data_IF_416125546158
#
_entry.id   IF_416125546158
#
_cell.length_a   1.000
_cell.length_b   1.000
_cell.length_c   1.000
_cell.angle_alpha   90.00
_cell.angle_beta   90.00
_cell.angle_gamma   90.00
#
_symmetry.space_group_name_H-M   'P 1'
#
loop_
_entity.id
_entity.type
_entity.pdbx_description
1 polymer ?
#
# COMPACT_ATOMS: atom_id res chain seq x y z
N UNK A 1 -53.57 -22.68 -41.85
CA UNK A 1 -53.55 -22.36 -43.55
C UNK A 1 -52.42 -21.65 -44.18
N UNK A 2 -52.32 -22.48 -45.15
CA UNK A 2 -51.89 -21.48 -46.07
C UNK A 2 -50.04 -21.05 -46.20
N UNK A 3 -49.17 -22.02 -46.56
CA UNK A 3 -48.00 -21.17 -47.18
C UNK A 3 -48.21 -20.82 -48.64
N UNK A 4 -47.50 -20.51 -49.27
CA UNK A 4 -45.71 -20.25 -49.46
C UNK A 4 -45.72 -19.45 -50.19
N UNK A 5 -44.31 -19.61 -50.77
CA UNK A 5 -43.76 -18.79 -52.19
C UNK A 5 -42.59 -17.76 -52.01
N UNK A 6 -41.36 -17.48 -52.48
CA UNK A 6 -40.69 -18.48 -53.01
C UNK A 6 -39.84 -17.52 -54.11
N UNK A 7 -38.12 -18.31 -54.27
CA UNK A 7 -37.36 -17.53 -55.35
C UNK A 7 -37.05 -16.59 -55.70
N UNK A 8 -36.00 -16.03 -56.39
CA UNK A 8 -34.69 -16.72 -57.45
C UNK A 8 -33.75 -16.19 -57.08
N UNK A 9 -32.60 -16.68 -57.41
CA UNK A 9 -31.21 -16.67 -57.47
C UNK A 9 -31.01 -15.90 -58.08
N UNK A 10 -30.17 -14.75 -58.48
CA UNK A 10 -29.22 -14.73 -59.73
C UNK A 10 -27.90 -14.45 -59.20
N UNK A 11 -26.75 -14.96 -59.59
CA UNK A 11 -25.29 -14.86 -59.86
C UNK A 11 -25.31 -14.01 -60.97
N UNK A 12 -24.20 -12.96 -60.64
CA UNK A 12 -23.17 -12.15 -61.47
C UNK A 12 -21.75 -12.41 -61.17
N UNK A 13 -21.03 -12.92 -61.13
CA UNK A 13 -19.19 -13.08 -61.78
C UNK A 13 -18.95 -11.34 -62.88
N UNK A 14 -18.22 -10.77 -62.11
CA UNK A 14 -17.25 -10.35 -63.28
C UNK A 14 -15.84 -9.77 -62.42
N UNK A 15 -14.91 -10.09 -62.08
CA UNK A 15 -13.53 -9.24 -62.91
C UNK A 15 -12.70 -8.65 -62.10
N UNK A 16 -11.38 -8.98 -61.61
CA UNK A 16 -10.49 -8.10 -61.22
C UNK A 16 -9.98 -6.88 -62.03
N UNK A 17 -10.22 -5.82 -61.11
CA UNK A 17 -9.15 -5.01 -61.10
C UNK A 17 -8.03 -4.62 -59.72
N UNK A 18 -7.05 -5.26 -59.64
CA UNK A 18 -5.54 -4.97 -59.29
C UNK A 18 -5.43 -3.26 -59.16
N UNK A 19 -5.60 -2.48 -58.23
CA UNK A 19 -4.82 -1.15 -58.14
C UNK A 19 -4.57 -1.23 -56.65
N UNK A 20 -2.93 -1.26 -57.05
CA UNK A 20 -1.98 -1.38 -55.88
C UNK A 20 -2.29 0.51 -55.37
N UNK A 21 -2.46 0.70 -54.01
CA UNK A 21 -2.30 1.74 -53.58
C UNK A 21 -1.84 2.18 -52.16
N UNK A 22 -0.74 2.61 -52.50
CA UNK A 22 0.67 2.67 -51.45
C UNK A 22 -0.45 3.08 -50.03
N UNK A 23 -0.21 2.59 -49.09
CA UNK A 23 -0.41 2.96 -48.00
C UNK A 23 0.68 4.29 -47.25
N UNK A 24 0.38 5.52 -46.94
CA UNK A 24 1.00 6.32 -45.83
C UNK A 24 1.25 5.87 -44.68
N UNK A 25 2.59 5.82 -44.77
CA UNK A 25 3.44 5.34 -43.38
C UNK A 25 2.80 6.16 -42.06
N UNK A 26 1.48 5.50 -40.87
CA UNK A 26 1.75 6.27 -39.99
C UNK A 26 2.64 5.85 -38.60
N UNK A 27 3.23 6.90 -38.32
CA UNK A 27 4.30 6.44 -37.13
C UNK A 27 3.43 5.38 -36.28
N UNK A 28 3.19 4.35 -35.96
CA UNK A 28 2.85 4.13 -34.60
C UNK A 28 3.39 4.65 -33.57
N UNK A 29 2.84 5.38 -33.08
CA UNK A 29 2.87 6.02 -31.20
C UNK A 29 3.28 4.80 -30.38
N UNK A 30 4.53 4.79 -30.40
CA UNK A 30 5.15 3.54 -29.29
C UNK A 30 3.80 4.30 -28.14
N UNK A 31 3.08 3.58 -27.35
CA UNK A 31 2.92 3.95 -25.69
C UNK A 31 4.16 3.76 -25.31
N UNK A 32 4.77 4.48 -24.95
CA UNK A 32 5.54 3.90 -23.51
C UNK A 32 4.85 3.67 -22.49
N UNK A 33 4.89 2.26 -22.38
CA UNK A 33 4.42 1.52 -20.99
C UNK A 33 5.29 2.27 -20.34
N UNK A 34 4.54 2.82 -19.43
CA UNK A 34 5.65 3.30 -18.36
C UNK A 34 6.22 2.35 -17.27
N UNK A 35 7.42 2.45 -17.33
CA UNK A 35 8.23 1.45 -16.50
C UNK A 35 8.13 1.42 -15.44
N UNK A 36 7.23 -0.01 -14.96
CA UNK A 36 7.26 -0.56 -13.93
C UNK A 36 8.35 0.36 -12.97
N UNK A 37 8.18 0.80 -11.51
CA UNK A 37 8.92 1.16 -10.62
C UNK A 37 9.93 -0.08 -10.29
N UNK A 38 11.41 0.31 -10.47
CA UNK A 38 12.35 -0.89 -10.73
C UNK A 38 11.88 -0.95 -9.00
N UNK A 39 12.30 -2.64 -8.21
CA UNK A 39 11.71 -3.04 -7.49
C UNK A 39 12.96 -2.97 -6.09
N UNK A 40 12.75 -2.51 -5.07
CA UNK A 40 13.89 -2.80 -4.24
C UNK A 40 14.85 -3.88 -4.48
N UNK A 41 16.39 -3.37 -3.92
CA UNK A 41 17.00 -4.08 -4.35
C UNK A 41 16.85 -5.75 -3.54
N UNK A 42 16.95 -6.56 -4.34
CA UNK A 42 17.03 -8.15 -4.25
C UNK A 42 17.72 -8.52 -2.69
N UNK A 43 18.31 -8.04 -2.06
CA UNK A 43 18.66 -8.44 -1.08
C UNK A 43 19.73 -7.07 -0.41
N UNK A 44 19.50 -7.09 1.12
CA UNK A 44 19.58 -5.67 1.90
C UNK A 44 18.82 -5.32 2.88
N UNK A 45 19.36 -3.48 2.92
CA UNK A 45 18.32 -2.42 3.40
C UNK A 45 18.11 -1.57 2.35
N UNK A 46 17.03 -0.38 2.11
CA UNK A 46 16.61 0.76 2.06
C UNK A 46 16.26 1.64 3.12
N UNK A 47 15.86 3.06 2.28
CA UNK A 47 15.42 3.80 3.64
C UNK A 47 14.04 4.26 2.59
N UNK A 48 13.38 4.67 4.02
CA UNK A 48 12.37 5.62 3.61
C UNK A 48 11.70 6.88 4.60
N UNK A 49 12.06 7.54 4.12
CA UNK A 49 11.58 9.22 4.40
C UNK A 49 9.99 9.19 4.37
N UNK A 50 9.79 9.79 5.67
CA UNK A 50 8.62 9.78 6.28
C UNK A 50 8.25 11.19 6.99
N UNK A 51 7.75 12.09 6.03
CA UNK A 51 7.10 13.22 6.63
C UNK A 51 5.63 12.95 7.60
N UNK A 52 5.98 13.95 8.42
CA UNK A 52 4.94 13.91 9.47
C UNK A 52 3.88 14.68 9.94
N UNK A 53 3.65 15.36 10.52
CA UNK A 53 2.19 16.18 10.72
C UNK A 53 3.33 16.94 12.24
N UNK A 54 4.32 16.40 12.55
CA UNK A 54 5.19 16.26 13.51
C UNK A 54 7.03 16.59 13.47
N UNK A 55 7.15 16.28 11.61
CA UNK A 55 8.66 16.52 11.67
C UNK A 55 8.85 15.00 10.63
N UNK A 56 9.65 15.03 10.52
CA UNK A 56 10.17 13.84 9.04
C UNK A 56 10.99 12.39 10.29
N UNK A 57 10.51 11.12 9.56
CA UNK A 57 11.12 10.16 10.45
C UNK A 57 11.99 9.30 9.10
N UNK A 58 13.03 9.01 9.62
CA UNK A 58 13.78 8.15 8.57
C UNK A 58 13.35 6.82 8.78
N UNK A 59 13.06 5.97 7.87
CA UNK A 59 13.21 4.45 8.64
C UNK A 59 13.83 3.75 7.85
N UNK A 60 14.74 2.76 8.41
CA UNK A 60 15.81 1.74 7.52
C UNK A 60 14.50 0.14 7.47
N UNK A 61 14.72 -0.17 6.56
CA UNK A 61 13.99 -1.26 6.19
C UNK A 61 14.68 -2.57 5.74
N UNK A 62 14.56 -3.54 6.06
CA UNK A 62 15.73 -4.35 6.36
C UNK A 62 15.14 -6.03 5.92
N UNK A 63 15.46 -6.34 4.51
CA UNK A 63 15.01 -7.48 3.51
C UNK A 63 14.88 -8.38 4.45
N UNK A 64 16.09 -8.91 4.97
CA UNK A 64 16.96 -10.14 5.67
C UNK A 64 15.84 -10.71 6.40
N UNK A 65 15.47 -9.43 7.48
CA UNK A 65 14.61 -9.63 8.80
C UNK A 65 12.69 -10.36 8.48
N UNK A 66 12.23 -9.66 7.29
CA UNK A 66 11.47 -10.14 6.77
C UNK A 66 10.62 -9.95 5.40
N UNK A 67 11.29 -10.81 4.26
CA UNK A 67 11.34 -10.38 3.15
C UNK A 67 10.49 -10.18 2.10
N UNK A 68 8.95 -10.65 2.71
CA UNK A 68 7.50 -10.40 2.38
C UNK A 68 7.23 -9.38 2.79
N UNK A 69 7.33 -8.79 3.77
CA UNK A 69 6.88 -7.77 4.70
C UNK A 69 7.63 -6.41 4.31
N UNK A 70 8.82 -6.31 3.91
CA UNK A 70 9.92 -5.70 3.21
C UNK A 70 9.50 -4.91 2.02
N UNK A 71 9.03 -6.10 1.27
CA UNK A 71 8.78 -5.78 -0.33
C UNK A 71 6.91 -5.48 -0.31
N UNK A 72 6.06 -5.77 0.68
CA UNK A 72 5.46 -5.86 0.48
C UNK A 72 4.67 -3.88 0.89
N UNK A 73 5.78 -3.34 2.32
CA UNK A 73 6.46 -2.36 2.31
C UNK A 73 6.34 -1.57 1.22
N UNK A 74 7.91 -1.41 0.54
CA UNK A 74 8.26 -0.72 -0.60
C UNK A 74 6.89 -0.54 -1.71
N UNK A 75 6.29 -1.32 -1.67
CA UNK A 75 5.03 -1.60 -2.78
C UNK A 75 4.05 -0.65 -2.63
N UNK A 76 3.31 -0.59 -1.25
CA UNK A 76 2.98 0.65 -0.42
C UNK A 76 3.02 1.85 -0.72
N UNK A 77 4.35 2.32 -0.15
CA UNK A 77 5.20 3.15 0.21
C UNK A 77 5.39 3.49 -1.48
N UNK A 78 5.68 3.24 -2.48
CA UNK A 78 5.69 3.52 -4.11
C UNK A 78 4.30 3.86 -4.56
N UNK A 79 3.39 3.23 -4.15
CA UNK A 79 2.06 3.82 -4.65
C UNK A 79 1.37 5.22 -3.78
N UNK A 80 2.22 5.53 -2.72
CA UNK A 80 1.57 6.40 -1.94
C UNK A 80 0.59 6.15 -1.46
N UNK A 81 0.42 4.49 -1.15
CA UNK A 81 -0.25 4.19 -0.27
C UNK A 81 -0.55 5.27 1.02
N UNK A 82 0.08 5.67 2.19
CA UNK A 82 0.42 6.20 3.11
C UNK A 82 0.56 7.72 3.60
N UNK A 83 0.50 8.15 1.87
CA UNK A 83 0.06 9.70 1.90
C UNK A 83 -1.22 10.21 2.83
N UNK A 84 -1.34 11.23 3.44
CA UNK A 84 -2.20 11.61 4.03
C UNK A 84 -2.99 10.29 5.06
N UNK A 85 -2.46 9.47 5.19
CA UNK A 85 -2.30 8.43 6.21
C UNK A 85 -2.56 8.83 7.69
N UNK A 86 -3.21 8.73 8.66
CA UNK A 86 -3.44 8.55 10.01
C UNK A 86 -3.01 8.06 10.80
N UNK A 87 -1.98 8.36 11.72
CA UNK A 87 -1.95 7.40 13.39
C UNK A 87 -3.19 7.16 14.14
N UNK A 88 -3.68 6.19 14.11
CA UNK A 88 -5.17 6.13 14.20
C UNK A 88 -5.44 5.48 15.64
N UNK A 89 -4.47 4.84 16.06
CA UNK A 89 -4.42 3.65 17.50
C UNK A 89 -3.08 4.41 17.82
N UNK A 90 -3.39 4.56 19.44
CA UNK A 90 -1.82 4.97 20.31
C UNK A 90 -2.25 4.23 21.19
N UNK A 91 -1.29 3.65 21.94
CA UNK A 91 -1.47 2.70 23.29
C UNK A 91 0.04 2.97 23.36
N UNK A 92 -0.19 4.15 25.05
CA UNK A 92 0.72 4.48 25.61
C UNK A 92 1.91 3.04 25.96
N UNK A 93 3.10 3.26 25.81
CA UNK A 93 4.26 2.55 26.23
C UNK A 93 3.91 0.66 25.27
N UNK A 94 3.53 0.71 24.39
CA UNK A 94 3.34 -0.06 23.77
C UNK A 94 3.28 0.25 22.17
N UNK A 95 2.79 0.86 21.23
CA UNK A 95 2.79 0.85 20.43
C UNK A 95 1.52 2.31 19.28
N UNK A 96 2.44 2.69 18.08
CA UNK A 96 1.58 3.67 17.35
C UNK A 96 1.61 2.78 15.91
N UNK A 97 -0.13 2.94 15.94
CA UNK A 97 -0.72 1.90 14.52
C UNK A 97 -0.82 2.88 13.70
N UNK A 98 -0.54 2.80 11.86
CA UNK A 98 -1.39 3.35 10.96
C UNK A 98 -1.40 2.28 9.88
N UNK A 99 -1.81 2.68 8.80
CA UNK A 99 -1.77 2.28 7.25
C UNK A 99 -3.33 1.77 6.64
N UNK A 100 -4.49 2.40 7.38
CA UNK A 100 -5.04 2.44 6.87
C UNK A 100 -5.78 4.21 5.51
N UNK A 101 -5.73 3.96 4.67
CA UNK A 101 -5.21 4.74 3.69
C UNK A 101 -6.63 5.90 3.51
N UNK A 102 -6.05 7.01 3.43
CA UNK A 102 -6.74 8.15 3.45
C UNK A 102 -7.94 8.57 3.07
N UNK A 103 -8.41 7.91 1.51
CA UNK A 103 -9.21 7.08 0.70
C UNK A 103 -9.46 5.67 0.77
N UNK A 104 -11.07 5.69 1.05
CA UNK A 104 -11.13 4.42 1.33
C UNK A 104 -11.40 3.15 -0.13
N UNK A 105 -11.15 3.67 -1.30
CA UNK A 105 -11.23 3.26 -2.36
C UNK A 105 -9.47 2.73 -2.35
N UNK A 106 -8.79 3.35 -2.29
CA UNK A 106 -7.22 3.12 -2.22
C UNK A 106 -7.31 1.96 -1.27
N UNK A 107 -7.93 1.62 0.25
CA UNK A 107 -7.90 0.99 1.40
C UNK A 107 -8.49 -0.84 0.51
N UNK A 108 -9.63 -0.45 -0.16
CA UNK A 108 -10.28 -1.84 -0.41
C UNK A 108 -9.10 -2.21 -1.73
N UNK A 109 -8.42 -1.61 -2.42
CA UNK A 109 -7.42 -1.92 -3.57
C UNK A 109 -5.76 -2.63 -3.01
N UNK A 110 -5.88 -2.73 -1.78
CA UNK A 110 -4.92 -2.95 -1.07
C UNK A 110 -4.88 -4.23 -0.09
N UNK A 111 -6.43 -4.53 0.06
CA UNK A 111 -6.78 -5.52 1.07
C UNK A 111 -6.92 -6.85 0.88
N UNK A 112 -5.83 -7.07 0.13
CA UNK A 112 -5.02 -8.39 -0.15
C UNK A 112 -4.19 -9.00 1.16
N UNK A 113 -4.15 -10.27 1.60
CA UNK A 113 -3.28 -10.64 2.74
C UNK A 113 -2.06 -10.64 1.97
N UNK A 114 -1.24 -10.94 3.05
CA UNK A 114 0.15 -11.19 2.59
C UNK A 114 0.39 -12.56 3.61
N UNK A 115 1.44 -13.61 3.32
CA UNK A 115 1.83 -14.56 4.21
C UNK A 115 2.77 -13.95 4.89
N UNK A 116 2.88 -14.51 6.42
CA UNK A 116 3.63 -14.26 7.40
C UNK A 116 4.94 -14.38 7.09
N UNK A 117 5.95 -13.77 7.77
CA UNK A 117 7.37 -14.15 7.96
C UNK A 117 7.88 -14.89 9.42
N UNK A 118 8.80 -15.22 9.48
CA UNK A 118 9.39 -15.93 10.02
C UNK A 118 9.99 -14.33 10.71
N UNK A 119 9.30 -15.21 12.68
CA UNK A 119 10.14 -13.33 13.45
C UNK A 119 11.62 -13.74 13.70
N UNK A 120 12.47 -13.10 12.92
CA UNK A 120 13.71 -13.36 13.03
C UNK A 120 14.70 -12.23 14.21
N UNK A 121 13.83 -11.25 14.32
CA UNK A 121 14.32 -9.89 15.03
C UNK A 121 13.18 -9.76 16.33
N UNK A 122 13.49 -8.72 17.34
CA UNK A 122 13.15 -8.63 18.56
C UNK A 122 12.13 -7.16 17.88
N UNK A 123 10.75 -6.97 18.52
CA UNK A 123 10.32 -6.04 18.30
C UNK A 123 10.52 -4.59 19.23
N UNK A 124 11.81 -4.41 19.03
CA UNK A 124 12.14 -3.41 20.14
C UNK A 124 12.01 -1.80 19.60
N UNK A 125 11.96 -0.84 20.89
CA UNK A 125 11.54 0.19 20.47
C UNK A 125 11.78 0.78 19.10
N UNK A 126 11.53 1.44 18.39
CA UNK A 126 11.21 2.28 17.32
C UNK A 126 11.47 1.27 16.11
N UNK A 127 11.17 0.08 16.16
CA UNK A 127 11.05 -1.28 15.21
C UNK A 127 10.10 -1.03 14.61
N UNK A 128 9.31 -1.47 13.62
CA UNK A 128 8.21 -1.78 12.81
C UNK A 128 7.69 -3.09 12.17
N UNK A 129 6.60 -3.66 12.30
CA UNK A 129 5.97 -4.63 12.31
C UNK A 129 4.55 -4.47 11.71
N UNK A 130 3.54 -5.31 10.81
CA UNK A 130 2.71 -5.14 10.58
C UNK A 130 1.92 -6.10 11.10
N UNK A 131 0.61 -5.47 11.18
CA UNK A 131 -0.45 -5.51 12.09
C UNK A 131 -0.90 -7.00 11.57
N UNK A 132 -1.62 -7.71 12.55
CA UNK A 132 -2.57 -9.22 11.68
C UNK A 132 -3.71 -9.16 12.75
N UNK A 133 -4.58 -9.96 12.12
CA UNK A 133 -6.01 -10.46 12.57
C UNK A 133 -5.79 -12.07 12.96
N UNK A 134 -4.62 -12.96 13.01
CA UNK A 134 -4.38 -14.23 12.80
C UNK A 134 -3.24 -14.30 11.85
N UNK A 135 -2.73 -15.73 11.61
CA UNK A 135 -1.71 -16.27 10.57
C UNK A 135 -2.44 -15.83 9.20
N UNK A 136 -1.34 -15.44 8.33
CA UNK A 136 -1.34 -15.09 7.28
C UNK A 136 -2.65 -13.93 7.05
N UNK A 137 -2.74 -13.21 7.99
CA UNK A 137 -3.95 -11.92 7.97
C UNK A 137 -3.05 -10.57 7.40
N UNK A 138 -1.73 -10.16 7.62
CA UNK A 138 -1.02 -9.15 7.01
C UNK A 138 -1.70 -8.15 6.05
N UNK A 139 -1.90 -7.39 6.32
CA UNK A 139 -2.17 -6.42 4.67
C UNK A 139 -1.78 -5.09 5.09
N UNK A 140 -2.29 -4.06 5.26
CA UNK A 140 -1.25 -2.63 4.61
C UNK A 140 -1.50 -1.74 6.22
N UNK A 141 -1.57 -2.52 7.52
CA UNK A 141 -1.49 -2.12 8.71
C UNK A 141 -0.34 -2.35 9.13
N UNK A 142 0.53 -1.06 9.49
CA UNK A 142 2.03 -0.85 10.26
C UNK A 142 1.76 -0.33 12.20
N UNK A 143 2.51 -1.14 12.77
CA UNK A 143 2.51 -0.05 14.09
C UNK A 143 4.16 0.01 14.81
N UNK A 144 4.33 1.21 14.45
CA UNK A 144 5.86 1.36 15.60
C UNK A 144 5.63 1.05 17.21
N UNK A 145 6.39 0.45 17.40
CA UNK A 145 6.88 0.20 18.96
C UNK A 145 7.58 1.10 19.58
N UNK A 146 6.89 1.23 20.62
CA UNK A 146 7.56 2.33 21.55
C UNK A 146 8.21 2.05 22.69
N UNK A 147 8.50 1.08 22.91
CA UNK A 147 8.66 0.46 23.74
C UNK A 147 9.47 -1.37 23.33
N UNK A 148 10.58 -2.11 24.00
CA UNK A 148 10.42 -3.06 23.49
C UNK A 148 9.35 -4.41 24.21
N UNK A 149 8.89 -4.71 23.08
CA UNK A 149 7.75 -5.60 22.94
C UNK A 149 7.40 -7.00 22.58
N UNK A 150 8.73 -8.13 23.37
CA UNK A 150 9.01 -8.88 23.29
C UNK A 150 8.07 -10.39 23.25
N UNK A 151 6.73 -10.00 23.54
CA UNK A 151 5.49 -10.38 23.86
C UNK A 151 4.97 -10.56 22.15
N UNK A 152 5.23 -10.12 21.47
CA UNK A 152 4.82 -9.63 20.30
C UNK A 152 5.81 -10.62 19.20
N UNK A 153 6.78 -11.05 20.09
CA UNK A 153 7.80 -11.60 19.28
C UNK A 153 7.42 -13.35 19.31
N UNK A 154 6.81 -13.44 20.26
CA UNK A 154 6.12 -15.11 20.21
C UNK A 154 4.72 -15.57 19.74
N UNK A 155 4.46 -13.69 19.63
CA UNK A 155 3.17 -13.73 18.76
C UNK A 155 3.06 -14.01 17.12
N UNK A 156 4.20 -14.05 16.76
CA UNK A 156 4.64 -14.06 15.47
C UNK A 156 4.43 -12.76 14.35
N UNK A 157 4.42 -11.57 15.43
CA UNK A 157 4.75 -10.18 14.84
C UNK A 157 6.64 -9.81 14.16
N UNK A 158 6.61 -10.22 13.00
CA UNK A 158 8.01 -9.98 12.80
C UNK A 158 8.12 -8.35 11.91
N UNK A 159 9.39 -8.11 13.12
CA UNK A 159 9.84 -6.62 12.25
C UNK A 159 10.81 -6.71 11.31
N UNK A 160 9.79 -5.89 10.34
CA UNK A 160 10.92 -5.75 8.99
C UNK A 160 11.54 -4.34 8.57
N UNK A 161 11.49 -3.36 9.72
CA UNK A 161 12.32 -1.99 10.24
C UNK A 161 12.56 -1.47 11.23
N UNK A 162 13.66 -0.57 11.10
CA UNK A 162 13.67 0.27 12.04
C UNK A 162 13.95 1.55 11.81
N UNK A 163 13.22 2.37 13.01
CA UNK A 163 13.59 4.33 12.68
C UNK A 163 15.10 4.39 13.13
N UNK A 164 16.27 5.16 12.36
CA UNK A 164 16.81 5.24 12.36
C UNK A 164 17.13 6.80 12.58
N UNK A 165 16.37 7.73 12.21
CA UNK A 165 16.18 9.05 12.34
C UNK A 165 14.75 9.40 13.29
N UNK A 166 14.74 10.57 14.04
CA UNK A 166 13.34 11.17 13.88
C UNK A 166 12.35 9.84 15.02
N UNK A 167 13.20 9.55 16.00
CA UNK A 167 12.71 9.14 17.18
C UNK A 167 11.87 10.04 18.10
N UNK A 168 12.38 11.39 18.69
CA UNK A 168 11.78 12.28 19.19
C UNK A 168 10.45 12.71 18.35
N UNK A 169 10.35 12.50 17.12
CA UNK A 169 9.20 12.95 16.25
C UNK A 169 7.73 12.22 16.86
N UNK A 170 8.52 10.92 16.62
CA UNK A 170 7.37 10.24 17.13
C UNK A 170 6.89 9.88 18.66
N UNK A 171 7.90 10.81 19.54
CA UNK A 171 7.00 10.43 20.89
C UNK A 171 6.25 12.03 20.68
N UNK A 172 6.47 12.67 19.93
CA UNK A 172 5.55 14.14 19.44
C UNK A 172 3.98 13.43 19.45
N UNK A 173 3.50 12.55 18.71
CA UNK A 173 2.47 12.16 17.65
C UNK A 173 1.54 12.09 18.73
N UNK A 174 0.32 12.70 18.98
CA UNK A 174 -0.68 12.54 19.66
C UNK A 174 -1.74 11.72 19.88
N UNK A 175 -1.18 10.95 21.07
CA UNK A 175 -1.55 9.98 21.67
C UNK A 175 -3.21 10.43 22.32
N UNK A 176 -3.56 11.32 22.66
CA UNK A 176 -4.82 11.57 23.31
C UNK A 176 -6.29 11.31 22.66
N UNK A 177 -6.30 10.44 22.01
CA UNK A 177 -7.57 9.36 21.21
C UNK A 177 -7.39 8.00 21.51
N UNK A 178 -6.14 7.73 22.12
CA UNK A 178 -5.99 6.42 22.13
C UNK A 178 -6.38 5.37 20.90
N UNK A 179 -6.94 4.48 21.34
CA UNK A 179 -8.00 3.87 20.45
C UNK A 179 -9.77 3.89 20.09
N UNK A 180 -10.17 4.93 20.25
CA UNK A 180 -11.03 5.44 20.20
C UNK A 180 -11.74 5.40 18.40
N UNK A 181 -10.81 5.27 17.67
CA UNK A 181 -11.27 5.87 16.24
C UNK A 181 -11.46 4.21 15.80
N UNK A 182 -12.90 3.75 15.40
CA UNK A 182 -13.55 2.62 14.67
C UNK A 182 -12.51 2.47 13.58
N UNK A 183 -11.73 1.33 13.48
CA UNK A 183 -11.24 1.26 11.72
C UNK A 183 -12.12 0.60 10.83
N UNK A 184 -13.39 0.21 10.84
CA UNK A 184 -14.39 -0.15 10.39
C UNK A 184 -15.20 1.39 9.97
N UNK A 185 -15.15 2.38 10.40
CA UNK A 185 -15.60 3.27 9.96
C UNK A 185 -14.46 4.34 8.95
N UNK A 186 -12.84 3.90 9.56
CA UNK A 186 -11.92 4.60 8.73
C UNK A 186 -12.14 3.69 7.77
N UNK A 187 -12.08 2.21 7.12
CA UNK A 187 -12.33 1.89 6.05
C UNK A 187 -13.61 2.13 5.37
N UNK A 188 -14.54 2.19 5.84
CA UNK A 188 -15.56 2.39 4.99
C UNK A 188 -15.82 4.44 4.64
N UNK A 189 -15.15 5.41 5.26
CA UNK A 189 -15.91 6.49 5.67
C UNK A 189 -13.92 7.69 5.13
N UNK A 190 -13.32 6.97 5.43
CA UNK A 190 -11.39 7.28 5.67
C UNK A 190 -10.88 8.48 6.32
N UNK A 191 -10.14 9.96 5.88
CA UNK A 191 -10.50 10.75 6.49
C UNK A 191 -11.28 11.67 6.59
N UNK A 192 -12.78 11.66 6.07
CA UNK A 192 -13.75 12.41 6.15
C UNK A 192 -14.31 11.81 7.29
N UNK A 193 -14.10 10.38 8.05
CA UNK A 193 -14.60 10.52 9.88
C UNK A 193 -13.50 10.54 10.41
N UNK A 194 -12.28 10.65 9.74
CA UNK A 194 -10.85 10.82 11.04
C UNK A 194 -11.33 12.59 11.34
N UNK A 195 -11.44 12.88 10.18
CA UNK A 195 -11.31 14.72 10.54
C UNK A 195 -12.47 15.41 11.22
N UNK A 196 -13.18 14.82 10.97
CA UNK A 196 -14.40 15.57 11.61
C UNK A 196 -14.44 14.66 13.23
N UNK A 197 -14.10 13.25 13.67
CA UNK A 197 -14.33 12.96 14.73
C UNK A 197 -13.22 13.03 15.41
N UNK A 198 -11.85 13.12 15.08
CA UNK A 198 -10.68 13.24 15.31
C UNK A 198 -9.52 14.32 15.43
N UNK A 199 -9.84 15.42 14.68
CA UNK A 199 -8.86 16.49 14.31
C UNK A 199 -8.13 16.66 14.73
N UNK A 200 -7.35 16.57 15.83
CA UNK A 200 -6.03 16.71 16.77
C UNK A 200 -5.27 15.27 15.87
N UNK A 201 -5.82 14.51 15.54
CA UNK A 201 -4.99 12.73 14.91
C UNK A 201 -3.91 13.73 14.35
N UNK A 202 -2.09 12.85 13.95
CA UNK A 202 -1.66 13.13 13.92
C UNK A 202 -1.81 12.31 12.14
N UNK A 203 -0.50 12.43 11.36
CA UNK A 203 -0.54 12.20 9.68
C UNK A 203 0.67 11.93 9.18
N UNK A 204 0.90 11.36 8.44
CA UNK A 204 1.68 11.07 7.33
C UNK A 204 1.57 11.89 5.87
N UNK A 205 2.17 13.00 5.96
CA UNK A 205 1.81 13.94 4.62
C UNK A 205 2.46 12.95 3.54
N UNK A 206 3.63 12.78 3.98
CA UNK A 206 3.86 11.35 2.30
C UNK A 206 4.86 10.74 2.71
N UNK A 207 5.01 9.62 2.55
CA UNK A 207 5.98 8.56 2.32
C UNK A 207 6.62 8.17 1.40
N UNK A 208 8.30 8.52 1.33
CA UNK A 208 9.07 7.89 -0.56
C UNK A 208 9.90 7.33 0.18
N UNK A 209 10.80 6.21 -0.63
CA UNK A 209 11.91 5.43 -0.72
C UNK A 209 12.87 6.76 -1.35
N UNK A 210 14.20 6.29 -0.57
CA UNK A 210 15.19 7.51 -0.62
C UNK A 210 16.43 6.49 -1.44
#
# INVERSE_FOLDING_TARGET
MIRPRGVLISVLASLLLLASCSSPNNPEKKTEEAAKPAGPPATGSYKVLMATSKGDITIEVHRDWAPIGAQHFYELVQAGFYNNARFFRYVPNFVIQFGLAADPAVSRKWNANIDDDPVTHINRTGSLSFATAGPNTRTTQVFINLKTNQTLDDQGFAPFAQIVDGQSVVDKIYGGYGEQADQNAIRLQGNAYLLKSFPKMDYIRTAKVE
#
